data_IF_479473566326
#
_entry.id   IF_479473566326
#
_cell.length_a   1.000
_cell.length_b   1.000
_cell.length_c   1.000
_cell.angle_alpha   90.00
_cell.angle_beta   90.00
_cell.angle_gamma   90.00
#
_symmetry.space_group_name_H-M   'P 1'
#
loop_
_entity.id
_entity.type
_entity.pdbx_description
1 polymer ?
#
# COMPACT_ATOMS: atom_id res chain seq x y z
N UNK A 1 8.92 -1.06 12.05
CA UNK A 1 7.72 -0.39 11.13
C UNK A 1 8.23 1.39 11.37
N UNK A 2 8.04 1.51 12.17
CA UNK A 2 7.79 2.86 13.30
C UNK A 2 8.92 4.16 13.13
N UNK A 3 10.36 3.45 13.05
CA UNK A 3 11.41 3.97 13.06
C UNK A 3 11.80 4.01 11.77
N UNK A 4 11.94 3.48 10.88
CA UNK A 4 11.56 3.78 9.08
C UNK A 4 10.11 4.94 8.33
N UNK A 5 9.50 4.77 9.48
CA UNK A 5 8.53 5.96 8.82
C UNK A 5 8.85 7.48 8.93
N UNK A 6 10.11 7.39 10.48
CA UNK A 6 10.33 8.82 11.17
C UNK A 6 11.21 8.74 10.27
N UNK A 7 12.48 7.90 9.76
CA UNK A 7 13.44 8.28 8.99
C UNK A 7 13.34 9.05 7.86
N UNK A 8 11.75 8.52 6.60
CA UNK A 8 11.54 8.77 5.28
C UNK A 8 11.31 9.76 5.78
N UNK A 9 10.16 10.31 6.98
CA UNK A 9 10.08 11.74 6.74
C UNK A 9 10.97 12.84 7.00
N UNK A 10 12.02 12.64 8.11
CA UNK A 10 13.25 13.35 8.06
C UNK A 10 13.78 13.84 6.63
N UNK A 11 13.29 12.43 5.90
CA UNK A 11 14.26 12.73 4.61
C UNK A 11 13.80 13.56 3.73
N UNK A 12 12.24 13.51 3.88
CA UNK A 12 11.49 14.47 3.06
C UNK A 12 10.87 15.50 3.29
N UNK A 13 11.47 15.91 4.58
CA UNK A 13 11.67 17.28 4.84
C UNK A 13 13.38 17.63 4.66
N UNK A 14 14.05 16.98 4.88
CA UNK A 14 15.62 17.68 4.00
C UNK A 14 15.60 18.08 2.68
N UNK A 15 14.77 17.45 1.95
CA UNK A 15 14.41 17.27 0.63
C UNK A 15 13.68 18.78 0.40
N UNK A 16 12.49 18.64 0.65
CA UNK A 16 11.92 19.96 0.88
C UNK A 16 12.66 21.19 1.30
N UNK A 17 13.22 21.12 2.42
CA UNK A 17 13.66 22.45 2.83
C UNK A 17 15.04 22.96 1.74
N UNK A 18 15.62 21.95 0.68
CA UNK A 18 16.31 21.79 0.09
C UNK A 18 15.96 22.63 -1.21
N UNK A 19 15.00 22.22 -1.67
CA UNK A 19 14.37 22.61 -2.93
C UNK A 19 13.85 24.33 -2.75
N UNK A 20 13.26 24.53 -1.34
CA UNK A 20 12.86 25.96 -0.78
C UNK A 20 14.16 26.74 -0.84
N UNK A 21 14.90 26.46 -0.58
CA UNK A 21 16.44 26.92 -0.90
C UNK A 21 17.20 26.99 -1.78
N UNK A 22 16.50 26.59 -2.75
CA UNK A 22 16.79 27.01 -4.44
C UNK A 22 15.99 27.76 -4.59
N UNK A 23 15.03 27.98 -4.84
CA UNK A 23 13.68 28.55 -5.30
C UNK A 23 14.15 30.38 -4.85
N UNK A 24 14.11 29.91 -3.34
CA UNK A 24 14.66 31.29 -2.70
C UNK A 24 16.01 32.09 -3.07
N UNK A 25 16.86 31.44 -4.05
CA UNK A 25 18.46 31.36 -4.47
C UNK A 25 19.70 32.01 -3.43
N UNK A 26 19.00 30.78 -2.77
CA UNK A 26 20.06 30.66 -2.04
C UNK A 26 21.32 30.09 -1.73
N UNK A 27 21.01 29.26 -3.24
CA UNK A 27 21.87 28.56 -3.56
C UNK A 27 23.35 28.02 -3.39
N UNK A 28 23.69 27.69 -2.62
CA UNK A 28 25.43 27.75 -2.23
C UNK A 28 26.12 26.70 -2.87
N UNK A 29 27.01 27.06 -4.28
CA UNK A 29 27.57 25.45 -4.36
C UNK A 29 28.26 24.39 -4.04
N UNK A 30 28.63 23.58 -3.98
CA UNK A 30 29.15 22.29 -3.17
C UNK A 30 30.44 23.22 -3.49
N UNK A 31 31.47 23.72 -4.42
CA UNK A 31 32.88 24.14 -4.08
C UNK A 31 32.60 25.64 -2.67
N UNK A 32 31.41 26.35 -2.70
CA UNK A 32 31.69 27.41 -1.92
C UNK A 32 31.40 27.07 -0.27
N UNK A 33 30.30 25.82 -0.58
CA UNK A 33 30.26 25.24 0.77
C UNK A 33 31.27 24.63 1.34
N UNK A 34 32.17 24.10 0.87
CA UNK A 34 33.12 23.12 0.99
C UNK A 34 34.49 24.20 1.77
N UNK A 35 34.18 25.41 0.74
CA UNK A 35 35.21 26.85 1.51
C UNK A 35 34.91 27.43 3.10
N UNK A 36 32.89 27.52 3.35
CA UNK A 36 32.85 27.68 4.82
C UNK A 36 32.97 26.93 5.64
N UNK A 37 32.97 25.83 5.69
CA UNK A 37 33.28 24.53 6.56
C UNK A 37 34.47 24.41 6.67
N UNK A 38 35.63 25.11 6.40
CA UNK A 38 37.38 24.81 6.59
C UNK A 38 37.29 26.26 7.55
N UNK A 39 36.30 27.16 7.38
CA UNK A 39 36.58 28.85 8.01
C UNK A 39 35.90 28.40 9.10
N UNK A 40 35.30 27.46 9.85
CA UNK A 40 34.49 27.82 11.31
C UNK A 40 34.44 26.61 12.06
N UNK A 41 35.60 26.65 12.80
CA UNK A 41 36.32 25.78 13.97
C UNK A 41 36.82 27.07 15.04
N UNK A 42 36.06 27.56 15.50
CA UNK A 42 36.36 28.74 16.98
C UNK A 42 34.67 29.45 17.71
N UNK A 43 34.45 28.88 18.96
CA UNK A 43 33.48 29.07 19.51
C UNK A 43 33.27 30.13 19.88
N UNK A 44 31.77 30.30 20.13
CA UNK A 44 31.27 31.19 21.68
C UNK A 44 29.88 31.10 21.63
N UNK A 45 29.81 30.93 22.78
CA UNK A 45 28.11 30.68 23.63
C UNK A 45 26.95 31.85 23.70
N UNK A 46 25.90 31.68 24.02
CA UNK A 46 24.59 32.55 25.01
C UNK A 46 24.22 33.18 24.16
N UNK A 47 22.72 33.57 24.41
CA UNK A 47 21.69 34.48 24.99
C UNK A 47 21.36 35.37 24.27
N UNK A 48 20.11 35.59 24.04
CA UNK A 48 19.39 36.51 24.13
C UNK A 48 17.58 36.15 24.22
N UNK A 49 16.83 36.47 24.87
CA UNK A 49 15.92 36.24 24.83
C UNK A 49 14.49 37.60 24.84
N UNK A 50 13.39 36.93 24.24
CA UNK A 50 12.21 37.97 24.14
C UNK A 50 12.22 39.01 22.86
N UNK A 51 11.74 38.67 21.82
CA UNK A 51 10.40 39.86 21.77
C UNK A 51 10.20 39.53 20.27
N UNK A 52 8.79 39.60 20.09
CA UNK A 52 7.90 39.59 18.27
C UNK A 52 7.17 38.21 18.52
N UNK A 53 6.62 37.40 18.90
CA UNK A 53 5.57 36.49 18.86
C UNK A 53 4.63 36.18 17.41
N UNK A 54 4.58 38.18 16.71
CA UNK A 54 3.41 37.93 15.83
C UNK A 54 4.33 38.21 14.18
N UNK A 55 5.23 38.69 14.53
CA UNK A 55 6.48 38.73 13.13
C UNK A 55 7.06 37.24 12.94
N UNK A 56 7.16 36.29 13.81
CA UNK A 56 7.57 35.37 13.91
C UNK A 56 6.67 34.09 13.18
N UNK A 57 5.23 34.29 13.59
CA UNK A 57 3.83 33.56 13.56
C UNK A 57 3.78 34.14 12.07
N UNK A 58 3.89 35.04 11.56
CA UNK A 58 3.43 35.79 10.05
C UNK A 58 4.54 34.76 9.07
N UNK A 59 6.06 35.05 9.37
CA UNK A 59 6.74 34.55 8.65
C UNK A 59 6.61 33.06 8.73
N UNK A 60 6.36 32.24 9.78
CA UNK A 60 6.19 30.89 10.02
C UNK A 60 5.06 30.29 8.82
N UNK A 61 4.14 31.08 8.73
CA UNK A 61 2.81 30.83 7.84
C UNK A 61 3.30 30.81 6.22
N UNK A 62 4.37 32.40 5.91
CA UNK A 62 5.02 32.82 5.07
C UNK A 62 5.88 31.25 4.18
N UNK A 63 6.52 30.73 5.40
CA UNK A 63 7.38 29.82 5.08
C UNK A 63 6.42 28.39 4.35
N UNK A 64 5.36 28.06 5.74
CA UNK A 64 4.86 26.89 5.19
C UNK A 64 3.66 27.20 3.66
N UNK A 65 3.56 28.12 3.35
CA UNK A 65 2.89 28.53 2.34
C UNK A 65 3.76 28.44 1.08
N UNK A 66 5.43 28.66 1.24
CA UNK A 66 6.07 28.63 0.39
C UNK A 66 6.38 26.96 0.30
N UNK A 67 6.47 25.87 1.17
CA UNK A 67 6.84 24.66 1.17
C UNK A 67 5.49 23.62 0.20
N UNK A 68 4.50 24.27 0.63
CA UNK A 68 3.24 23.64 0.16
C UNK A 68 2.87 23.86 -1.51
N UNK A 69 3.44 25.35 -1.80
CA UNK A 69 3.62 25.73 -3.16
C UNK A 69 4.66 25.08 -4.04
N UNK A 70 6.27 24.62 -3.64
CA UNK A 70 7.19 23.65 -4.31
C UNK A 70 6.69 22.32 -4.13
N UNK A 71 5.73 22.20 -3.25
CA UNK A 71 5.30 20.35 -3.57
C UNK A 71 4.16 20.37 -4.20
N UNK A 72 3.65 21.16 -4.74
CA UNK A 72 2.52 21.42 -5.52
C UNK A 72 3.03 21.53 -6.95
N UNK A 73 4.37 22.00 -7.18
CA UNK A 73 4.70 22.40 -8.50
C UNK A 73 5.44 21.09 -8.41
N UNK A 74 6.08 20.34 -7.87
CA UNK A 74 6.58 19.24 -8.33
C UNK A 74 6.11 17.82 -8.34
N UNK A 75 4.40 17.85 -7.61
CA UNK A 75 3.81 16.93 -7.95
C UNK A 75 3.48 17.07 -9.09
N UNK A 76 3.49 18.35 -9.25
CA UNK A 76 3.03 18.34 -11.07
C UNK A 76 3.63 18.19 -11.95
N UNK A 77 4.72 18.31 -12.27
CA UNK A 77 6.03 17.75 -12.77
C UNK A 77 6.47 17.05 -12.74
N UNK A 78 6.52 16.09 -11.54
CA UNK A 78 7.58 15.09 -11.50
C UNK A 78 6.34 13.33 -11.33
N UNK A 79 4.99 13.67 -10.80
CA UNK A 79 4.21 12.60 -10.51
C UNK A 79 3.23 12.79 -11.67
N UNK A 80 3.62 12.20 -12.65
CA UNK A 80 2.69 11.47 -13.39
C UNK A 80 1.66 10.80 -12.75
N UNK A 81 0.22 10.78 -13.41
CA UNK A 81 -0.63 9.66 -12.80
C UNK A 81 -0.45 8.62 -14.15
N UNK A 82 -0.28 7.06 -13.55
CA UNK A 82 0.01 6.28 -14.67
C UNK A 82 -1.31 6.30 -15.45
N UNK A 83 -1.67 6.10 -16.82
CA UNK A 83 -2.60 5.76 -17.67
C UNK A 83 -3.13 4.35 -16.90
N UNK A 84 -4.38 4.26 -16.61
CA UNK A 84 -5.59 2.95 -16.53
C UNK A 84 -5.08 1.63 -17.38
N UNK A 85 -4.68 1.87 -18.29
CA UNK A 85 -4.04 0.32 -18.89
C UNK A 85 -2.55 -0.03 -18.24
N UNK A 86 -1.93 1.11 -17.80
CA UNK A 86 -0.47 0.04 -17.37
C UNK A 86 -0.81 0.24 -15.96
N UNK A 87 -1.99 0.69 -14.99
CA UNK A 87 -2.43 0.81 -13.56
C UNK A 87 -3.01 -1.60 -13.40
N UNK A 88 -1.43 -1.90 -12.52
CA UNK A 88 -1.93 -2.91 -12.20
C UNK A 88 -2.91 -3.04 -10.80
N UNK A 89 -4.43 -2.77 -11.11
CA UNK A 89 -5.00 -2.84 -10.12
C UNK A 89 -5.09 -4.30 -9.29
N UNK A 90 -5.05 -4.08 -7.90
CA UNK A 90 -5.18 -5.59 -7.29
C UNK A 90 -5.96 -6.55 -6.81
N UNK A 91 -6.22 -7.78 -7.50
CA UNK A 91 -7.67 -8.16 -7.35
C UNK A 91 -7.90 -8.59 -5.97
N UNK A 92 -8.29 -7.91 -5.32
CA UNK A 92 -8.64 -8.48 -3.51
C UNK A 92 -9.52 -9.59 -3.44
N UNK A 93 -9.19 -10.79 -2.60
CA UNK A 93 -9.71 -12.12 -2.81
C UNK A 93 -10.93 -12.21 -1.36
N UNK A 94 -10.24 -10.72 -0.49
CA UNK A 94 -11.10 -10.73 0.36
C UNK A 94 -11.83 -8.67 0.34
N UNK A 95 -12.60 -8.78 1.00
CA UNK A 95 -14.10 -7.66 1.37
C UNK A 95 -12.78 -6.76 2.62
N UNK A 96 -12.05 -6.28 1.78
CA UNK A 96 -11.32 -4.86 3.08
C UNK A 96 -11.81 -4.62 4.21
N UNK A 97 -13.32 -4.00 3.88
CA UNK A 97 -14.59 -3.82 4.66
C UNK A 97 -14.85 -4.56 5.68
N UNK A 98 -14.95 -5.71 5.89
CA UNK A 98 -15.27 -7.19 6.31
C UNK A 98 -14.27 -7.32 7.09
N UNK A 99 -14.52 -6.95 8.87
CA UNK A 99 -13.41 -7.98 9.93
C UNK A 99 -13.71 -9.03 9.90
N UNK A 100 -12.67 -9.59 10.25
CA UNK A 100 -12.81 -11.42 11.03
C UNK A 100 -14.17 -10.90 12.24
N UNK A 101 -13.95 -9.96 13.20
CA UNK A 101 -14.83 -9.32 14.33
C UNK A 101 -16.50 -9.65 13.75
N UNK A 102 -16.61 -8.81 12.58
CA UNK A 102 -18.02 -8.57 11.73
C UNK A 102 -18.86 -9.78 10.85
N UNK A 103 -17.87 -11.45 11.27
CA UNK A 103 -18.20 -12.67 10.84
C UNK A 103 -19.24 -13.10 11.59
N UNK A 104 -20.52 -13.65 11.41
CA UNK A 104 -20.92 -14.34 12.46
C UNK A 104 -20.74 -15.35 12.02
N UNK A 105 -20.56 -16.83 12.95
CA UNK A 105 -20.39 -18.34 12.78
C UNK A 105 -21.88 -18.70 11.88
N UNK A 106 -21.46 -18.97 10.76
CA UNK A 106 -22.48 -20.05 9.86
C UNK A 106 -22.77 -20.91 9.76
N UNK A 107 -23.52 -21.56 10.78
CA UNK A 107 -23.46 -23.07 11.31
C UNK A 107 -24.33 -23.53 9.85
N UNK A 108 -23.27 -24.54 9.67
CA UNK A 108 -23.30 -25.55 8.38
C UNK A 108 -24.35 -26.57 8.27
N UNK A 109 -25.99 -26.04 8.45
CA UNK A 109 -27.09 -26.62 7.96
C UNK A 109 -27.22 -27.10 7.30
N UNK A 110 -26.50 -28.17 7.18
CA UNK A 110 -26.40 -29.07 5.71
C UNK A 110 -25.84 -30.57 6.45
N UNK A 111 -26.01 -31.75 5.67
CA UNK A 111 -27.74 -31.99 4.99
C UNK A 111 -28.77 -31.59 6.17
N UNK A 112 -29.81 -31.62 5.39
CA UNK A 112 -31.20 -31.44 6.00
C UNK A 112 -32.37 -32.43 5.82
N UNK A 113 -32.78 -32.97 4.57
CA UNK A 113 -33.37 -33.42 4.04
C UNK A 113 -32.56 -34.82 3.40
N UNK A 114 -33.76 -36.27 3.65
CA UNK A 114 -32.95 -37.35 3.07
C UNK A 114 -32.32 -37.55 1.37
N UNK A 115 -32.91 -36.34 0.57
CA UNK A 115 -32.19 -36.18 -0.55
C UNK A 115 -30.79 -35.46 -0.48
N UNK A 116 -30.56 -34.65 0.82
CA UNK A 116 -29.51 -34.25 0.54
C UNK A 116 -28.35 -35.16 1.48
N UNK A 117 -28.39 -35.90 2.18
CA UNK A 117 -27.95 -37.08 2.74
C UNK A 117 -27.72 -37.87 1.62
N UNK A 118 -28.16 -38.44 0.25
CA UNK A 118 -27.82 -39.36 0.15
C UNK A 118 -27.14 -38.60 -1.34
N UNK A 119 -27.13 -37.27 -1.42
CA UNK A 119 -26.15 -36.32 -2.56
C UNK A 119 -24.97 -36.45 -1.74
N UNK A 120 -25.18 -36.42 -0.55
CA UNK A 120 -23.51 -36.75 0.11
C UNK A 120 -22.63 -37.68 0.14
N UNK A 121 -24.02 -38.84 0.34
CA UNK A 121 -23.15 -39.95 0.10
C UNK A 121 -22.56 -40.48 -1.43
N UNK A 122 -23.51 -40.17 -2.39
CA UNK A 122 -22.62 -40.00 -3.74
C UNK A 122 -21.43 -39.11 -3.66
N UNK A 123 -20.96 -38.12 -3.19
CA UNK A 123 -20.44 -36.85 -3.34
C UNK A 123 -19.31 -38.13 -2.47
N UNK A 124 -19.48 -38.28 -1.33
CA UNK A 124 -18.49 -39.27 -0.89
C UNK A 124 -17.52 -40.72 -1.37
N UNK A 125 -18.17 -41.37 -1.96
CA UNK A 125 -18.71 -42.66 -2.71
C UNK A 125 -17.55 -42.41 -4.21
N UNK A 126 -18.09 -40.93 -4.57
CA UNK A 126 -17.12 -40.54 -5.74
C UNK A 126 -15.89 -40.34 -5.81
N UNK A 127 -15.59 -39.21 -4.56
CA UNK A 127 -14.49 -38.68 -4.42
C UNK A 127 -13.62 -39.73 -3.69
N UNK A 128 -14.09 -40.88 -2.97
CA UNK A 128 -13.36 -41.97 -2.55
C UNK A 128 -12.63 -42.65 -3.76
N UNK A 129 -13.40 -42.77 -4.97
CA UNK A 129 -13.03 -43.33 -6.25
C UNK A 129 -11.93 -42.75 -6.95
N UNK A 130 -11.42 -41.31 -6.39
CA UNK A 130 -10.77 -40.46 -7.29
C UNK A 130 -11.37 -40.04 -8.70
N UNK A 131 -12.14 -39.44 -8.18
CA UNK A 131 -13.45 -38.73 -9.58
C UNK A 131 -13.62 -37.19 -9.09
N UNK A 132 -13.06 -36.54 -10.13
CA UNK A 132 -13.72 -35.03 -9.48
C UNK A 132 -14.64 -34.13 -10.22
N UNK A 133 -15.58 -33.34 -9.43
CA UNK A 133 -16.90 -33.44 -9.47
C UNK A 133 -16.65 -32.20 -9.18
N UNK A 134 -18.05 -31.15 -10.30
CA UNK A 134 -18.45 -30.43 -10.00
C UNK A 134 -20.00 -30.01 -10.05
N UNK A 135 -20.82 -28.80 -9.70
CA UNK A 135 -21.63 -28.64 -9.56
C UNK A 135 -22.57 -28.82 -11.28
N UNK A 136 -23.49 -29.58 -11.09
CA UNK A 136 -24.23 -30.61 -12.29
C UNK A 136 -25.66 -29.62 -12.94
N UNK A 137 -25.75 -28.53 -12.10
CA UNK A 137 -27.03 -27.83 -12.46
C UNK A 137 -27.47 -27.41 -13.63
N UNK A 138 -26.35 -26.82 -14.46
CA UNK A 138 -26.21 -26.47 -15.58
C UNK A 138 -26.93 -27.22 -16.77
N UNK A 139 -26.36 -28.54 -16.21
CA UNK A 139 -26.74 -30.02 -17.01
C UNK A 139 -27.93 -31.08 -16.75
N UNK A 140 -28.52 -30.43 -15.46
CA UNK A 140 -30.13 -31.19 -15.04
C UNK A 140 -29.40 -32.07 -14.43
N UNK A 141 -28.41 -31.91 -13.89
CA UNK A 141 -28.02 -33.00 -13.29
C UNK A 141 -27.49 -32.48 -11.63
N UNK A 142 -27.25 -33.53 -10.42
CA UNK A 142 -26.90 -32.71 -9.44
C UNK A 142 -24.90 -32.67 -9.72
N UNK A 143 -24.33 -33.61 -10.05
CA UNK A 143 -23.04 -33.34 -9.62
C UNK A 143 -22.80 -33.85 -11.27
N UNK A 144 -21.81 -32.74 -11.85
CA UNK A 144 -21.17 -33.22 -13.01
C UNK A 144 -19.42 -33.89 -12.67
N UNK A 145 -19.47 -35.19 -13.13
CA UNK A 145 -18.16 -36.17 -13.08
C UNK A 145 -17.12 -35.95 -13.56
N UNK A 146 -15.71 -36.26 -13.91
CA UNK A 146 -14.60 -36.28 -14.59
C UNK A 146 -14.00 -37.47 -13.89
N UNK A 147 -13.70 -38.59 -15.04
CA UNK A 147 -13.19 -39.51 -14.35
C UNK A 147 -11.64 -39.14 -14.63
N UNK A 148 -10.88 -39.34 -13.52
CA UNK A 148 -9.51 -39.26 -13.20
C UNK A 148 -8.45 -39.26 -14.17
N UNK A 149 -8.48 -39.64 -15.28
CA UNK A 149 -7.18 -39.20 -16.02
C UNK A 149 -6.95 -38.13 -16.61
N UNK A 150 -6.72 -36.92 -15.63
CA UNK A 150 -6.46 -35.67 -16.18
C UNK A 150 -4.84 -35.49 -16.35
N UNK A 151 -4.30 -36.51 -16.97
CA UNK A 151 -2.95 -36.48 -17.42
C UNK A 151 -1.93 -35.47 -18.51
N UNK A 152 -3.01 -33.97 -18.70
CA UNK A 152 -2.55 -32.85 -18.96
C UNK A 152 -3.24 -31.81 -18.17
N UNK A 153 -2.67 -31.31 -17.01
CA UNK A 153 -2.47 -29.75 -16.83
C UNK A 153 -1.41 -30.13 -15.59
N UNK A 154 -0.22 -30.82 -15.70
CA UNK A 154 1.00 -31.15 -14.99
C UNK A 154 1.49 -29.26 -15.46
N UNK A 155 1.30 -28.05 -15.42
CA UNK A 155 2.32 -27.15 -15.41
C UNK A 155 1.67 -25.68 -15.03
N UNK A 156 1.49 -25.56 -13.98
CA UNK A 156 1.94 -24.15 -12.66
C UNK A 156 1.08 -24.11 -11.43
N UNK A 157 2.33 -23.65 -11.16
CA UNK A 157 2.07 -23.43 -9.54
C UNK A 157 2.88 -25.09 -8.80
N UNK A 158 4.44 -24.95 -8.54
CA UNK A 158 5.28 -25.35 -7.58
C UNK A 158 5.19 -24.17 -6.97
N UNK A 159 5.73 -23.87 -5.78
CA UNK A 159 6.14 -22.51 -5.06
C UNK A 159 7.62 -22.64 -5.34
#
# INVERSE_FOLDING_TARGET
MAQRKAEIEQQAEKIVAGLVRKSRGQHVSKKARKKLKKSGSAESSEGNAGSSTEHNEIQAAEIEAQREAVIADVMKSRVSTPSRDITLAPVLYECLRTKASDLVPAELNYPRTDAHKVRCRVFEDLWEKGHYMTVGSKFGGDFLVYSGELFLQALIIQP
#
